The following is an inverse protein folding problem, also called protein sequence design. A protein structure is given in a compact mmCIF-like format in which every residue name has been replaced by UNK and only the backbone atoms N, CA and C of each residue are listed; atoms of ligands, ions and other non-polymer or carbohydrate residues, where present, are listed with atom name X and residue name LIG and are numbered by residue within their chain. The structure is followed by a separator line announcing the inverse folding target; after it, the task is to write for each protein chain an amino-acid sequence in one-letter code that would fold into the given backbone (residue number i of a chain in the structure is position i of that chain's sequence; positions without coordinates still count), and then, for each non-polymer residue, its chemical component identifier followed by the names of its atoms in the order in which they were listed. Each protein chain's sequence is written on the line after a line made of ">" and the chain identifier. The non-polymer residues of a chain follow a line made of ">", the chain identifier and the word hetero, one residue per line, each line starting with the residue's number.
data_IF_544223806032
#
_entry.id   IF_544223806032
#
_cell.length_a   1.000
_cell.length_b   1.000
_cell.length_c   1.000
_cell.angle_alpha   90.00
_cell.angle_beta   90.00
_cell.angle_gamma   90.00
#
_symmetry.space_group_name_H-M   'P 1'
#
loop_
_entity.id
_entity.type
_entity.pdbx_description
1 polymer ?
#
# COMPACT_ATOMS: atom_id res chain seq x y z
N UNK A 1 -2.62 -34.26 -14.27
CA UNK A 1 -3.26 -33.52 -13.50
C UNK A 1 -3.66 -32.26 -14.03
N UNK A 2 -5.06 -31.43 -13.83
CA UNK A 2 -5.69 -30.75 -15.06
C UNK A 2 -5.30 -29.39 -14.93
N UNK A 3 -5.32 -28.61 -16.01
CA UNK A 3 -4.79 -27.18 -16.30
C UNK A 3 -4.78 -26.18 -14.96
N UNK A 4 -6.28 -26.24 -14.30
CA UNK A 4 -6.44 -25.43 -13.33
C UNK A 4 -6.11 -26.08 -12.01
N UNK A 5 -5.27 -27.28 -11.97
CA UNK A 5 -4.79 -27.43 -10.40
C UNK A 5 -3.36 -27.39 -10.50
N UNK A 6 -2.68 -27.14 -11.97
CA UNK A 6 -1.42 -26.90 -12.06
C UNK A 6 -1.40 -25.31 -11.91
N UNK A 7 -2.46 -24.44 -12.06
CA UNK A 7 -2.73 -23.28 -11.71
C UNK A 7 -2.60 -22.58 -10.44
N UNK A 8 -3.02 -23.92 -9.90
CA UNK A 8 -3.73 -23.50 -7.97
C UNK A 8 -2.04 -24.11 -7.24
N UNK A 9 -1.70 -24.95 -8.05
CA UNK A 9 -0.24 -25.33 -7.45
C UNK A 9 1.01 -24.39 -7.25
N UNK A 10 0.88 -23.75 -9.03
CA UNK A 10 2.18 -22.60 -9.30
C UNK A 10 1.87 -21.54 -7.93
N UNK A 11 0.83 -21.10 -8.15
CA UNK A 11 -0.04 -19.97 -7.04
C UNK A 11 0.50 -20.04 -5.89
N UNK A 12 0.24 -21.59 -5.13
CA UNK A 12 1.10 -21.83 -3.79
C UNK A 12 1.94 -22.07 -3.66
N UNK A 13 2.74 -22.22 -4.71
CA UNK A 13 4.61 -22.28 -4.43
C UNK A 13 4.83 -20.50 -4.37
N UNK A 14 4.26 -19.85 -5.33
CA UNK A 14 4.13 -18.50 -5.77
C UNK A 14 3.98 -17.95 -3.94
N UNK A 15 3.10 -18.10 -3.61
CA UNK A 15 3.11 -17.24 -1.97
C UNK A 15 4.15 -17.90 -1.34
N UNK A 16 4.24 -19.26 -1.30
CA UNK A 16 5.07 -19.72 0.02
C UNK A 16 6.59 -18.99 -0.61
N UNK A 17 7.05 -18.89 -1.84
CA UNK A 17 8.11 -18.39 -2.02
C UNK A 17 8.00 -16.77 -1.68
N UNK A 18 7.40 -16.46 -1.40
CA UNK A 18 6.74 -14.76 -1.25
C UNK A 18 6.92 -14.18 0.20
N UNK A 19 6.61 -15.69 0.87
CA UNK A 19 6.44 -15.31 2.09
C UNK A 19 7.65 -15.52 2.91
N UNK A 20 8.38 -16.87 2.37
CA UNK A 20 10.19 -16.63 2.86
C UNK A 20 10.86 -15.47 2.87
N UNK A 21 10.65 -14.85 1.27
CA UNK A 21 11.34 -14.08 0.90
C UNK A 21 11.32 -12.85 1.72
N UNK A 22 10.11 -12.65 2.09
CA UNK A 22 9.45 -11.10 2.95
C UNK A 22 10.10 -11.61 4.30
N UNK A 23 10.08 -12.82 4.66
CA UNK A 23 10.44 -13.53 6.15
C UNK A 23 12.04 -13.35 6.44
N UNK A 24 13.00 -13.81 5.39
CA UNK A 24 14.31 -13.60 5.34
C UNK A 24 14.76 -12.48 5.32
N UNK A 25 14.20 -11.02 5.33
CA UNK A 25 14.68 -9.83 5.18
C UNK A 25 14.88 -9.24 5.99
N UNK A 26 15.83 -8.99 7.10
CA UNK A 26 16.37 -8.87 7.84
C UNK A 26 15.92 -7.06 8.13
N UNK A 27 15.49 -6.42 7.38
CA UNK A 27 15.53 -4.99 7.04
C UNK A 27 14.10 -4.67 7.00
N UNK A 28 13.20 -5.82 6.71
CA UNK A 28 11.90 -5.32 7.15
C UNK A 28 11.81 -4.86 8.31
N UNK A 29 10.58 -4.32 8.45
CA UNK A 29 9.45 -3.67 9.13
C UNK A 29 8.87 -4.69 9.50
N UNK A 30 8.48 -5.88 10.99
CA UNK A 30 7.86 -6.88 11.38
C UNK A 30 6.98 -6.61 11.12
N UNK A 31 6.05 -5.44 11.48
CA UNK A 31 4.45 -5.34 11.51
C UNK A 31 4.44 -5.24 9.57
N UNK A 32 4.89 -4.41 8.93
CA UNK A 32 4.53 -4.79 7.50
C UNK A 32 4.63 -6.27 7.04
N UNK A 33 6.14 -6.94 7.41
CA UNK A 33 6.21 -8.71 7.29
C UNK A 33 4.79 -9.29 7.70
N UNK A 34 4.61 -9.01 9.06
CA UNK A 34 3.24 -9.58 9.17
C UNK A 34 1.71 -9.47 8.46
N UNK A 35 1.43 -8.53 7.95
CA UNK A 35 0.92 -8.12 7.03
C UNK A 35 0.63 -8.90 5.87
N UNK A 36 1.82 -8.79 5.16
CA UNK A 36 1.98 -9.11 3.68
C UNK A 36 1.57 -10.58 4.57
N UNK A 37 2.58 -11.41 5.03
CA UNK A 37 2.16 -12.96 5.08
C UNK A 37 0.44 -12.84 5.54
N UNK A 38 0.21 -12.19 6.45
CA UNK A 38 -1.67 -12.50 6.25
C UNK A 38 -2.34 -12.19 5.06
N UNK A 39 -1.68 -11.44 3.95
CA UNK A 39 -2.31 -11.24 2.96
C UNK A 39 -2.25 -12.21 1.97
N UNK A 40 -1.03 -13.25 2.01
CA UNK A 40 -0.44 -14.16 1.32
C UNK A 40 -1.47 -15.44 1.92
N UNK A 41 -1.44 -15.41 3.30
CA UNK A 41 -2.20 -16.75 3.78
C UNK A 41 -4.11 -16.17 3.17
N UNK A 42 -4.59 -15.29 3.26
CA UNK A 42 -5.52 -15.07 3.16
C UNK A 42 -6.01 -15.54 1.60
N UNK A 43 -5.24 -15.28 0.59
CA UNK A 43 -5.45 -15.35 -1.15
C UNK A 43 -5.32 -17.08 -1.09
N UNK A 44 -4.45 -17.93 -0.25
CA UNK A 44 -4.20 -18.99 -0.22
C UNK A 44 -5.24 -19.87 0.27
N UNK A 45 -6.00 -19.48 0.89
CA UNK A 45 -7.18 -19.91 1.83
C UNK A 45 -8.17 -19.77 1.07
N UNK A 46 -8.46 -18.76 0.30
CA UNK A 46 -9.65 -18.13 -1.02
C UNK A 46 -9.09 -19.12 -1.99
N UNK A 47 -7.97 -19.59 -2.35
CA UNK A 47 -7.92 -20.23 -3.39
C UNK A 47 -8.20 -21.61 -3.41
N UNK A 48 -7.86 -21.97 -2.05
CA UNK A 48 -8.04 -23.03 -1.74
C UNK A 48 -9.49 -23.96 -1.86
N UNK A 49 -10.66 -22.57 -1.21
CA UNK A 49 -11.78 -22.78 -1.50
C UNK A 49 -12.12 -23.15 -2.83
N UNK A 50 -11.94 -22.07 -3.30
CA UNK A 50 -12.39 -22.01 -4.94
C UNK A 50 -11.74 -23.65 -5.63
N UNK A 51 -10.76 -24.16 -5.03
CA UNK A 51 -10.37 -24.90 -5.92
C UNK A 51 -10.89 -26.33 -5.58
N UNK A 52 -11.09 -26.29 -4.16
CA UNK A 52 -12.23 -27.70 -3.50
C UNK A 52 -13.58 -27.44 -4.19
N UNK A 53 -14.16 -25.98 -4.00
CA UNK A 53 -15.63 -26.13 -5.03
C UNK A 53 -15.83 -26.53 -6.20
N UNK A 54 -14.45 -26.11 -7.35
CA UNK A 54 -14.61 -27.08 -8.52
C UNK A 54 -14.26 -28.33 -8.50
N UNK A 55 -13.59 -28.73 -7.40
CA UNK A 55 -13.17 -30.26 -7.49
C UNK A 55 -14.12 -31.01 -7.07
N UNK A 56 -15.33 -30.80 -6.21
CA UNK A 56 -16.32 -30.89 -5.51
C UNK A 56 -17.46 -31.10 -6.45
N UNK A 57 -17.34 -29.82 -7.08
CA UNK A 57 -18.71 -29.48 -8.30
C UNK A 57 -19.49 -30.82 -8.93
N UNK A 58 -20.61 -31.21 -8.79
CA UNK A 58 -20.57 -32.37 -9.20
C UNK A 58 -20.28 -34.11 -9.24
N UNK A 59 -19.52 -34.08 -7.55
CA UNK A 59 -19.08 -35.36 -7.29
C UNK A 59 -19.90 -35.98 -6.52
N UNK A 60 -20.07 -36.98 -5.77
CA UNK A 60 -20.58 -37.81 -4.88
C UNK A 60 -21.33 -36.84 -3.73
N UNK A 61 -22.91 -36.94 -3.19
CA UNK A 61 -23.19 -36.62 -2.59
C UNK A 61 -22.89 -36.10 -0.98
N UNK A 62 -22.46 -36.94 -0.78
CA UNK A 62 -21.48 -36.74 0.44
C UNK A 62 -20.35 -35.74 0.51
N UNK A 63 -19.86 -34.96 -0.47
CA UNK A 63 -19.29 -34.00 -0.73
C UNK A 63 -20.27 -32.25 -0.79
N UNK A 64 -21.08 -32.94 -0.68
CA UNK A 64 -21.98 -31.09 -0.38
C UNK A 64 -21.70 -30.33 0.66
N UNK A 65 -21.03 -31.22 2.12
CA UNK A 65 -20.83 -30.25 3.11
C UNK A 65 -19.17 -29.58 2.97
N UNK A 66 -18.28 -30.28 2.42
CA UNK A 66 -17.54 -29.62 1.83
C UNK A 66 -17.16 -28.80 0.81
N UNK A 67 -18.15 -28.92 0.26
CA UNK A 67 -18.11 -27.79 -1.26
C UNK A 67 -19.04 -26.42 -0.87
N UNK A 68 -19.80 -26.80 0.21
CA UNK A 68 -20.75 -25.33 0.64
C UNK A 68 -19.44 -24.57 1.76
N UNK A 69 -18.84 -25.35 2.27
CA UNK A 69 -18.06 -24.55 3.20
C UNK A 69 -16.89 -24.21 2.89
N UNK A 70 -16.50 -24.86 1.52
CA UNK A 70 -15.29 -23.97 0.59
C UNK A 70 -15.90 -22.91 -0.27
N UNK A 71 -17.13 -22.88 -0.63
CA UNK A 71 -17.79 -21.84 -1.75
C UNK A 71 -17.80 -20.51 -0.08
N UNK A 72 -18.60 -20.96 1.24
CA UNK A 72 -18.60 -20.12 1.92
C UNK A 72 -17.14 -19.18 2.16
N UNK A 73 -16.16 -20.11 2.52
CA UNK A 73 -14.44 -19.35 2.93
C UNK A 73 -14.77 -18.36 1.65
N UNK A 74 -14.51 -19.18 0.35
CA UNK A 74 -13.94 -18.26 -0.98
C UNK A 74 -14.65 -17.12 -1.24
N UNK A 75 -15.79 -16.90 -0.62
CA UNK A 75 -17.19 -15.66 -0.52
C UNK A 75 -16.46 -14.82 0.25
N UNK A 76 -16.40 -15.25 1.47
CA UNK A 76 -15.86 -14.37 2.86
C UNK A 76 -14.57 -13.90 2.45
N UNK A 77 -13.59 -14.83 2.13
CA UNK A 77 -12.24 -14.08 2.23
C UNK A 77 -12.35 -13.55 1.03
N UNK A 78 -12.61 -12.99 -0.12
CA UNK A 78 -12.38 -12.01 -1.04
C UNK A 78 -12.23 -10.57 -0.25
N UNK A 79 -13.43 -9.65 -0.10
CA UNK A 79 -13.60 -8.90 0.23
C UNK A 79 -12.54 -8.58 1.59
N UNK A 80 -12.04 -9.52 2.28
CA UNK A 80 -11.52 -9.64 3.58
C UNK A 80 -10.12 -9.07 2.78
N UNK A 81 -9.68 -9.88 1.73
CA UNK A 81 -8.03 -9.87 0.72
C UNK A 81 -8.14 -8.24 1.02
N UNK A 82 -9.00 -8.08 -0.27
CA UNK A 82 -8.65 -6.66 -0.45
C UNK A 82 -9.06 -5.08 0.76
N UNK A 83 -9.36 -5.82 1.72
CA UNK A 83 -9.24 -4.72 3.19
C UNK A 83 -7.86 -5.00 3.72
N UNK A 84 -7.26 -6.18 3.78
CA UNK A 84 -6.23 -6.37 4.07
C UNK A 84 -5.36 -6.01 3.77
N UNK A 85 -5.36 -6.12 1.97
CA UNK A 85 -4.26 -5.20 0.69
C UNK A 85 -4.59 -3.66 1.19
N UNK A 86 -5.66 -3.25 1.69
CA UNK A 86 -5.51 -1.91 1.93
C UNK A 86 -4.85 -1.43 2.91
N UNK A 87 -4.64 -2.07 4.27
CA UNK A 87 -3.91 -1.85 4.93
C UNK A 87 -2.70 -2.36 5.42
N UNK A 88 -2.45 -3.07 4.30
CA UNK A 88 -0.69 -3.73 3.53
C UNK A 88 -0.47 -2.55 3.65
N UNK A 89 -0.73 -2.05 2.34
CA UNK A 89 -0.07 -1.28 1.01
C UNK A 89 -0.78 0.10 0.98
N UNK A 90 -1.52 0.67 1.73
CA UNK A 90 -2.35 2.04 2.00
C UNK A 90 -2.50 3.05 3.33
N UNK A 91 -3.28 3.85 3.66
CA UNK A 91 -3.49 4.35 4.95
C UNK A 91 -5.38 4.31 4.84
N UNK A 92 -5.41 3.37 6.25
CA UNK A 92 -7.00 2.70 6.01
C UNK A 92 -7.44 4.18 6.97
N UNK A 93 -8.71 4.54 6.02
CA UNK A 93 -9.74 5.18 6.56
C UNK A 93 -10.64 4.56 7.68
N UNK A 94 -10.92 5.22 8.49
CA UNK A 94 -12.22 4.27 9.48
C UNK A 94 -11.79 2.72 9.42
N UNK A 95 -10.98 2.13 10.18
CA UNK A 95 -10.92 0.65 10.02
C UNK A 95 -11.90 -0.20 10.82
N UNK A 96 -12.49 0.36 11.88
CA UNK A 96 -13.57 0.10 12.44
C UNK A 96 -14.71 0.07 10.98
N UNK A 97 -15.21 1.12 10.27
CA UNK A 97 -16.23 0.51 9.50
C UNK A 97 -15.87 -0.44 8.38
N UNK A 98 -14.28 -0.32 7.88
CA UNK A 98 -14.09 -1.76 7.03
C UNK A 98 -14.51 -2.82 7.73
N UNK A 99 -13.86 -2.88 9.18
CA UNK A 99 -14.02 -4.24 9.64
C UNK A 99 -15.35 -4.87 9.91
N UNK A 100 -16.47 -3.77 10.42
CA UNK A 100 -17.79 -3.86 10.14
C UNK A 100 -18.27 -4.10 9.49
N UNK A 101 -17.75 -4.22 7.97
CA UNK A 101 -18.85 -4.17 6.99
C UNK A 101 -18.00 -5.68 6.59
N UNK A 102 -16.62 -5.98 6.91
CA UNK A 102 -16.40 -7.62 6.66
C UNK A 102 -17.30 -8.59 7.06
N UNK A 103 -17.18 -7.75 8.63
CA UNK A 103 -18.13 -9.20 9.93
C UNK A 103 -19.24 -8.93 9.15
N UNK A 104 -20.52 -8.02 8.41
CA UNK A 104 -21.55 -8.27 8.37
C UNK A 104 -21.67 -8.74 6.91
N UNK A 105 -20.81 -8.79 6.15
CA UNK A 105 -20.77 -9.58 4.91
C UNK A 105 -20.83 -10.80 5.28
N UNK A 106 -19.87 -11.73 6.18
CA UNK A 106 -19.74 -12.66 6.66
C UNK A 106 -20.86 -13.54 7.38
N UNK A 107 -21.48 -12.95 7.95
CA UNK A 107 -22.67 -13.03 8.99
C UNK A 107 -23.97 -13.52 7.63
N UNK A 108 -23.89 -12.13 6.34
CA UNK A 108 -24.83 -12.66 5.92
C UNK A 108 -24.41 -13.52 4.38
N UNK A 109 -23.51 -14.04 4.13
CA UNK A 109 -22.78 -15.18 3.69
C UNK A 109 -23.59 -16.17 4.82
N UNK A 110 -23.11 -16.21 5.85
CA UNK A 110 -23.66 -17.56 6.74
C UNK A 110 -25.12 -17.66 6.29
N UNK A 111 -26.12 -16.91 6.93
CA UNK A 111 -27.21 -16.73 7.30
C UNK A 111 -27.92 -16.68 5.59
N UNK A 112 -27.72 -16.52 4.45
CA UNK A 112 -28.01 -16.74 3.08
C UNK A 112 -27.62 -18.34 2.66
N UNK A 113 -26.53 -18.59 3.34
CA UNK A 113 -26.56 -20.31 2.77
C UNK A 113 -27.94 -21.16 3.05
N UNK A 114 -28.50 -20.86 4.59
CA UNK A 114 -29.62 -21.29 4.47
C UNK A 114 -30.77 -21.27 3.47
N UNK A 115 -31.08 -20.47 2.95
CA UNK A 115 -32.07 -19.48 2.38
C UNK A 115 -31.96 -19.74 0.79
N UNK A 116 -30.76 -20.11 0.54
CA UNK A 116 -30.12 -19.85 -1.08
C UNK A 116 -29.70 -18.62 -1.90
N UNK A 117 -30.07 -17.91 -1.29
CA UNK A 117 -30.01 -16.27 -1.43
C UNK A 117 -28.81 -15.72 -2.20
N UNK A 118 -27.26 -16.09 -2.01
CA UNK A 118 -26.62 -15.83 -2.58
C UNK A 118 -25.75 -17.26 -3.50
N UNK A 119 -25.92 -18.39 -3.20
CA UNK A 119 -25.49 -19.73 -3.47
C UNK A 119 -26.29 -20.46 -3.39
N UNK A 120 -26.45 -21.72 -3.67
CA UNK A 120 -26.77 -22.85 -3.30
C UNK A 120 -26.26 -24.60 -4.24
N UNK A 121 -25.96 -25.27 -3.41
CA UNK A 121 -25.83 -26.07 -3.86
C UNK A 121 -26.85 -27.43 -4.11
N UNK A 122 -27.15 -28.16 -5.35
CA UNK A 122 -28.47 -28.69 -5.23
C UNK A 122 -27.81 -30.48 -4.77
N UNK A 123 -28.93 -31.24 -4.90
CA UNK A 123 -28.71 -32.80 -4.58
C UNK A 123 -27.91 -33.47 -5.23
N UNK A 124 -27.71 -33.35 -6.04
CA UNK A 124 -26.91 -33.34 -7.04
C UNK A 124 -25.03 -33.11 -7.22
N UNK A 125 -24.93 -32.21 -5.97
CA UNK A 125 -23.57 -31.66 -5.61
C UNK A 125 -23.31 -30.25 -6.93
N UNK A 126 -24.43 -29.99 -7.17
CA UNK A 126 -24.29 -28.83 -8.54
C UNK A 126 -23.98 -27.51 -7.53
N UNK A 127 -23.45 -26.15 -8.11
CA UNK A 127 -23.02 -25.05 -7.50
C UNK A 127 -24.41 -24.14 -8.55
N UNK A 128 -24.97 -23.10 -7.73
CA UNK A 128 -25.97 -22.67 -8.54
C UNK A 128 -25.94 -21.38 -8.24
N UNK A 129 -26.13 -20.56 -8.68
CA UNK A 129 -26.27 -18.81 -8.43
C UNK A 129 -27.28 -18.62 -7.09
N UNK A 130 -27.33 -17.79 -6.83
CA UNK A 130 -28.73 -17.07 -5.79
C UNK A 130 -29.13 -15.90 -6.72
N UNK A 131 -30.63 -15.66 -5.90
CA UNK A 131 -31.16 -14.16 -6.41
C UNK A 131 -30.36 -13.45 -5.88
N UNK A 132 -29.60 -13.26 -4.62
CA UNK A 132 -28.76 -12.13 -4.18
C UNK A 132 -27.28 -12.19 -4.85
N UNK A 133 -26.78 -13.36 -5.49
CA UNK A 133 -25.29 -13.50 -6.23
C UNK A 133 -24.87 -11.40 -6.37
N UNK A 134 -25.19 -11.05 -7.12
CA UNK A 134 -25.19 -9.39 -7.42
C UNK A 134 -24.66 -8.61 -5.74
N UNK A 135 -25.09 -8.87 -4.78
CA UNK A 135 -24.74 -8.20 -3.40
C UNK A 135 -23.05 -8.50 -3.06
N UNK A 136 -23.00 -9.99 -3.29
CA UNK A 136 -21.65 -10.75 -3.23
C UNK A 136 -20.80 -9.57 -4.37
N UNK A 137 -21.07 -9.43 -5.32
CA UNK A 137 -20.40 -9.02 -6.49
C UNK A 137 -19.91 -7.34 -6.25
N UNK A 138 -21.31 -6.67 -5.69
CA UNK A 138 -21.16 -5.12 -5.60
C UNK A 138 -20.15 -5.30 -4.03
N UNK A 139 -20.23 -6.40 -3.03
CA UNK A 139 -19.61 -6.11 -2.18
C UNK A 139 -17.91 -6.07 -1.97
N UNK A 140 -17.81 -6.71 -3.47
CA UNK A 140 -16.56 -7.30 -3.99
C UNK A 140 -15.55 -6.11 -4.70
N UNK A 141 -16.94 -5.36 -5.43
CA UNK A 141 -15.88 -4.37 -6.18
C UNK A 141 -16.01 -3.26 -5.70
N UNK A 142 -16.52 -2.73 -4.51
CA UNK A 142 -16.42 -1.85 -3.59
C UNK A 142 -15.39 -1.96 -2.84
N UNK A 143 -14.90 -3.17 -1.98
CA UNK A 143 -13.79 -3.65 -1.27
C UNK A 143 -12.75 -3.46 -2.55
N UNK A 144 -12.72 -3.59 -3.42
CA UNK A 144 -11.57 -3.54 -4.62
C UNK A 144 -11.46 -1.63 -4.93
N UNK A 145 -12.49 -0.68 -4.41
CA UNK A 145 -12.55 0.34 -5.64
C UNK A 145 -11.75 1.13 -3.83
N UNK A 146 -11.76 0.67 -2.37
CA UNK A 146 -11.82 0.91 -1.24
C UNK A 146 -10.10 0.57 -1.12
N UNK A 147 -9.51 -0.48 -1.45
CA UNK A 147 -8.38 -0.69 -1.53
C UNK A 147 -7.27 0.28 -2.63
N UNK A 148 -7.89 0.76 -3.72
CA UNK A 148 -7.38 1.19 -4.96
C UNK A 148 -7.53 2.62 -4.14
N UNK A 149 -8.44 3.25 -3.89
CA UNK A 149 -8.37 4.69 -2.98
C UNK A 149 -8.20 4.61 -2.35
N UNK A 150 -7.18 3.91 -1.00
CA UNK A 150 -6.24 3.44 0.16
C UNK A 150 -5.16 3.48 -0.13
N UNK A 151 -4.06 2.91 -1.02
CA UNK A 151 -3.22 2.60 -1.79
C UNK A 151 -2.82 3.93 -2.63
N UNK A 152 -3.69 4.90 -3.30
CA UNK A 152 -3.77 6.27 -3.91
C UNK A 152 -3.76 7.08 -3.19
N UNK A 153 -4.35 7.45 -2.17
CA UNK A 153 -4.36 8.54 -1.45
C UNK A 153 -2.80 8.02 -0.54
N UNK A 154 -2.24 7.10 -0.11
CA UNK A 154 -0.66 6.92 0.58
C UNK A 154 0.30 7.62 0.05
N UNK A 155 -0.18 7.16 -1.47
CA UNK A 155 0.86 7.68 -2.75
C UNK A 155 1.04 8.74 -2.30
N UNK A 156 -0.09 9.56 -2.85
CA UNK A 156 -0.17 11.41 -2.76
C UNK A 156 0.22 12.17 -1.23
N UNK A 157 0.36 11.25 -0.37
CA UNK A 157 0.99 11.93 0.84
C UNK A 157 2.31 12.46 0.75
N UNK A 158 3.21 11.64 -0.20
CA UNK A 158 4.76 11.05 0.33
C UNK A 158 5.14 11.90 -1.26
N UNK A 159 4.44 13.17 -1.57
CA UNK A 159 4.43 13.43 -2.95
C UNK A 159 5.21 12.85 -4.26
N UNK A 160 5.00 11.17 -3.98
CA UNK A 160 4.76 10.41 -5.13
C UNK A 160 4.17 10.80 -6.05
N UNK A 161 4.58 11.37 -7.15
CA UNK A 161 4.02 10.77 -8.63
C UNK A 161 2.96 9.82 -8.45
N UNK A 162 1.53 9.75 -9.02
CA UNK A 162 1.24 7.28 -8.92
C UNK A 162 2.27 7.45 -9.81
N UNK A 163 2.92 6.63 -9.76
CA UNK A 163 3.82 5.54 -10.83
C UNK A 163 2.83 4.90 -11.56
N UNK A 164 3.42 5.32 -12.71
CA UNK A 164 2.71 4.12 -13.86
C UNK A 164 3.14 3.02 -13.79
N UNK A 165 3.84 2.27 -13.13
CA UNK A 165 4.32 0.70 -12.31
C UNK A 165 2.46 1.00 -11.16
N UNK A 166 2.23 1.38 -10.45
CA UNK A 166 1.29 1.49 -9.83
C UNK A 166 -0.25 1.26 -10.35
N UNK A 167 -0.03 2.25 -11.55
CA UNK A 167 -1.29 1.68 -12.82
C UNK A 167 -1.15 0.52 -13.84
N UNK A 168 -0.04 0.12 -13.81
CA UNK A 168 0.16 -0.94 -14.53
C UNK A 168 -0.49 -2.07 -13.73
N UNK A 169 -0.22 -2.17 -12.22
CA UNK A 169 -0.17 -3.32 -11.56
C UNK A 169 -1.84 -3.52 -11.70
N UNK A 170 -2.55 -2.29 -11.31
CA UNK A 170 -4.10 -2.52 -11.28
C UNK A 170 -4.42 -3.12 -12.07
N UNK A 171 -4.01 -2.46 -13.45
CA UNK A 171 -4.70 -3.11 -14.87
C UNK A 171 -4.03 -4.16 -14.82
N UNK A 172 -3.50 -5.12 -14.81
CA UNK A 172 -2.83 -6.38 -14.30
C UNK A 172 -4.05 -7.27 -13.37
N UNK A 173 -4.41 -6.77 -12.33
CA UNK A 173 -5.03 -7.69 -11.38
C UNK A 173 -6.53 -7.29 -12.35
N UNK A 174 -6.99 -6.35 -12.80
CA UNK A 174 -8.09 -6.07 -13.35
C UNK A 174 -8.35 -7.23 -14.64
N UNK A 175 -7.15 -7.18 -15.34
CA UNK A 175 -6.63 -8.41 -16.72
C UNK A 175 -6.94 -9.77 -16.09
N UNK A 176 -6.80 -9.85 -14.89
CA UNK A 176 -7.24 -11.52 -14.51
C UNK A 176 -8.69 -11.58 -14.11
N UNK A 177 -9.84 -10.45 -13.60
CA UNK A 177 -10.50 -10.56 -13.36
C UNK A 177 -11.40 -10.63 -14.47
N UNK A 178 -10.95 -10.05 -15.46
CA UNK A 178 -11.91 -9.62 -17.10
C UNK A 178 -11.41 -11.23 -17.64
N UNK A 179 -10.14 -12.03 -17.85
CA UNK A 179 -10.11 -13.42 -18.10
C UNK A 179 -11.15 -14.32 -18.05
N UNK A 180 -11.33 -14.29 -16.60
CA UNK A 180 -11.95 -15.41 -15.62
C UNK A 180 -13.20 -14.97 -16.19
N UNK A 181 -13.76 -13.91 -16.63
CA UNK A 181 -15.08 -13.89 -16.92
C UNK A 181 -15.74 -13.84 -18.17
N UNK A 182 -14.41 -14.12 -19.31
CA UNK A 182 -14.89 -14.22 -20.95
C UNK A 182 -13.90 -15.78 -20.64
N UNK A 183 -13.45 -16.34 -19.83
CA UNK A 183 -13.48 -17.13 -20.05
C UNK A 183 -13.55 -18.28 -19.03
N UNK A 184 -14.56 -18.84 -18.40
CA UNK A 184 -14.85 -18.86 -17.37
C UNK A 184 -13.93 -20.49 -16.78
N UNK A 185 -13.47 -21.34 -17.39
CA UNK A 185 -12.70 -22.38 -17.53
C UNK A 185 -11.11 -22.11 -17.00
N UNK A 186 -10.51 -20.89 -17.28
CA UNK A 186 -9.40 -19.93 -17.51
C UNK A 186 -9.39 -19.39 -15.84
N UNK A 187 -9.56 -20.34 -15.25
CA UNK A 187 -9.49 -19.58 -13.30
C UNK A 187 -7.56 -18.99 -13.00
N UNK A 188 -7.80 -17.85 -13.08
CA UNK A 188 -6.33 -17.40 -13.46
C UNK A 188 -6.28 -16.03 -12.43
N UNK A 189 -7.82 -15.50 -11.80
CA UNK A 189 -7.60 -14.42 -11.32
C UNK A 189 -6.80 -14.66 -9.80
N UNK A 190 -6.52 -15.50 -8.95
CA UNK A 190 -6.04 -15.79 -8.10
C UNK A 190 -4.39 -15.22 -7.98
N UNK A 191 -3.92 -16.15 -9.35
CA UNK A 191 -2.21 -15.97 -9.69
C UNK A 191 -2.43 -14.90 -9.78
N UNK A 192 -2.79 -13.75 -10.41
CA UNK A 192 -2.72 -12.46 -11.07
C UNK A 192 -2.97 -11.61 -9.58
N UNK A 193 -3.52 -12.24 -8.57
CA UNK A 193 -3.85 -11.32 -6.96
C UNK A 193 -2.62 -11.47 -6.51
N UNK A 194 -1.69 -12.94 -6.41
CA UNK A 194 -0.36 -13.33 -5.89
C UNK A 194 0.68 -12.53 -6.37
N UNK A 195 0.58 -12.60 -7.55
CA UNK A 195 1.70 -11.68 -8.42
C UNK A 195 1.43 -10.60 -8.42
N UNK A 196 -0.01 -9.69 -8.26
CA UNK A 196 -0.09 -8.39 -7.96
C UNK A 196 0.51 -8.32 -6.72
N UNK A 197 0.29 -9.20 -5.80
CA UNK A 197 0.49 -8.63 -4.37
C UNK A 197 1.83 -8.34 -4.45
N UNK A 198 3.13 -9.42 -4.50
CA UNK A 198 4.14 -9.41 -4.32
C UNK A 198 4.50 -8.11 -5.33
N UNK A 199 4.30 -7.69 -6.88
CA UNK A 199 4.53 -6.28 -7.01
C UNK A 199 4.16 -5.40 -6.65
N UNK A 200 3.00 -5.06 -5.67
CA UNK A 200 2.28 -3.90 -4.49
C UNK A 200 3.90 -4.12 -3.41
N UNK A 201 4.31 -5.00 -2.78
CA UNK A 201 4.97 -5.29 -1.86
C UNK A 201 6.14 -4.92 -2.33
N UNK A 202 7.02 -4.83 -3.16
CA UNK A 202 8.35 -4.64 -3.55
C UNK A 202 8.27 -3.09 -3.99
N UNK A 203 6.89 -2.71 -4.74
CA UNK A 203 7.40 -1.20 -4.79
C UNK A 203 6.87 -0.37 -3.78
N UNK A 204 6.21 -0.82 -2.82
CA UNK A 204 6.62 -0.19 -0.95
C UNK A 204 7.33 -0.12 -1.20
N UNK A 205 8.24 -1.50 -0.79
CA UNK A 205 9.51 -1.33 -0.37
C UNK A 205 10.99 -0.51 -0.94
N UNK A 206 10.80 -0.49 -2.60
CA UNK A 206 11.36 0.52 -3.47
C UNK A 206 11.09 1.96 -2.59
N UNK A 207 9.44 1.93 -2.47
CA UNK A 207 9.68 3.35 -2.19
C UNK A 207 10.27 3.94 -0.76
N UNK A 208 9.84 3.31 0.29
CA UNK A 208 10.71 3.48 1.20
C UNK A 208 12.30 3.22 1.61
N UNK A 209 12.70 2.56 0.69
CA UNK A 209 14.32 2.79 0.34
C UNK A 209 14.39 4.08 0.23
N UNK A 210 13.99 4.81 -0.91
CA UNK A 210 13.98 6.42 -1.41
C UNK A 210 14.11 7.23 0.08
N UNK A 211 13.25 6.81 1.14
CA UNK A 211 13.16 7.51 2.55
C UNK A 211 13.80 7.56 3.20
N UNK A 212 13.89 9.11 4.42
CA UNK A 212 14.65 8.66 5.24
C UNK A 212 13.67 8.34 6.53
N UNK A 213 14.31 7.41 7.42
CA UNK A 213 13.81 6.87 8.53
C UNK A 213 13.09 7.87 9.37
N UNK A 214 14.13 8.76 10.05
CA UNK A 214 13.85 9.67 10.44
C UNK A 214 12.38 10.72 10.30
N UNK A 215 12.54 11.89 9.26
CA UNK A 215 12.05 12.27 8.19
C UNK A 215 10.98 12.15 7.63
N UNK A 216 11.20 11.10 6.95
CA UNK A 216 10.42 10.93 6.10
C UNK A 216 10.21 11.39 4.62
N UNK A 217 11.24 12.33 4.73
CA UNK A 217 12.09 12.81 3.21
C UNK A 217 12.73 12.07 2.29
N UNK A 218 12.64 12.38 1.22
CA UNK A 218 13.32 11.26 0.11
C UNK A 218 15.35 11.61 0.98
N UNK A 219 15.85 10.52 0.84
CA UNK A 219 17.43 10.18 1.19
C UNK A 219 18.34 11.08 0.40
N UNK A 220 19.37 10.90 1.05
CA UNK A 220 20.75 11.10 0.35
C UNK A 220 21.07 10.75 -1.15
N UNK A 221 20.65 9.61 -1.04
CA UNK A 221 20.94 8.27 -2.32
C UNK A 221 20.03 8.90 -3.21
N UNK A 222 18.73 8.94 -2.85
CA UNK A 222 17.64 9.99 -3.91
C UNK A 222 17.95 10.82 -4.27
N UNK A 223 18.65 11.51 -3.49
CA UNK A 223 19.27 13.20 -3.89
C UNK A 223 20.50 13.01 -4.87
N UNK A 224 20.97 12.08 -4.84
CA UNK A 224 22.66 12.03 -5.79
C UNK A 224 21.76 11.90 -7.45
N UNK A 225 20.93 10.52 -7.05
CA UNK A 225 20.43 10.27 -8.17
C UNK A 225 19.39 11.26 -9.46
N UNK A 226 18.58 11.94 -8.55
CA UNK A 226 17.90 12.58 -9.16
C UNK A 226 18.65 14.21 -9.39
N UNK A 227 20.00 14.27 -8.84
CA UNK A 227 20.72 15.81 -8.97
C UNK A 227 21.49 15.15 -10.57
N UNK A 228 21.81 14.35 -10.74
CA UNK A 228 22.78 13.76 -11.95
C UNK A 228 20.99 13.53 -13.32
N UNK A 229 19.64 14.02 -12.88
CA UNK A 229 18.61 13.73 -13.73
C UNK A 229 18.35 15.44 -14.26
N UNK A 230 18.56 15.97 -13.42
CA UNK A 230 18.03 17.37 -13.03
C UNK A 230 18.00 18.15 -14.29
N UNK A 231 17.17 18.88 -15.18
CA UNK A 231 17.23 19.80 -16.18
C UNK A 231 16.95 21.09 -15.58
N UNK A 232 17.60 22.12 -16.65
CA UNK A 232 17.39 23.66 -16.20
C UNK A 232 16.02 23.63 -17.11
N UNK A 233 14.82 24.71 -16.45
CA UNK A 233 15.82 25.89 -15.09
C UNK A 233 15.28 24.70 -13.88
N UNK A 234 16.01 24.75 -13.11
CA UNK A 234 15.59 24.29 -11.10
C UNK A 234 16.64 25.22 -10.24
N UNK A 235 16.17 25.14 -9.06
CA UNK A 235 16.73 25.75 -7.73
C UNK A 235 17.41 24.95 -6.97
N UNK A 236 18.26 24.50 -6.69
CA UNK A 236 18.75 23.82 -5.58
C UNK A 236 19.00 24.38 -4.13
N UNK A 237 18.53 24.01 -3.19
CA UNK A 237 18.77 24.50 -1.57
C UNK A 237 19.33 23.67 -1.25
N UNK A 238 20.19 24.10 0.09
CA UNK A 238 21.07 23.65 1.18
C UNK A 238 20.57 24.30 1.85
N UNK A 239 20.33 23.71 3.08
CA UNK A 239 19.72 24.06 4.38
C UNK A 239 20.50 23.14 5.84
N UNK A 240 20.83 23.88 6.70
CA UNK A 240 21.76 23.25 8.01
C UNK A 240 21.14 23.87 8.94
N UNK A 241 20.89 22.86 10.05
CA UNK A 241 20.23 23.42 11.05
C UNK A 241 21.56 23.71 12.25
N UNK A 242 21.54 24.83 12.57
CA UNK A 242 22.07 26.00 13.25
C UNK A 242 22.29 25.17 14.84
N UNK A 243 23.67 24.90 15.36
CA UNK A 243 23.93 24.52 16.68
C UNK A 243 23.47 23.45 16.68
N UNK A 244 22.67 22.47 15.82
CA UNK A 244 22.46 21.17 16.21
C UNK A 244 23.04 20.13 17.06
N UNK A 245 24.21 20.12 17.12
CA UNK A 245 25.28 19.40 18.26
C UNK A 245 25.03 20.04 19.55
N UNK A 246 25.31 21.14 19.87
CA UNK A 246 24.73 21.57 21.27
C UNK A 246 23.47 21.02 21.63
N UNK A 247 22.32 21.08 20.52
CA UNK A 247 21.04 20.46 21.04
C UNK A 247 20.67 18.89 21.41
N UNK A 248 21.96 18.33 20.87
CA UNK A 248 21.68 16.89 21.08
C UNK A 248 22.82 17.04 22.02
N UNK A 249 23.97 17.14 22.95
CA UNK A 249 24.53 17.50 23.81
C UNK A 249 23.87 17.90 25.24
N UNK A 250 22.91 18.82 24.95
CA UNK A 250 21.78 19.61 26.32
C UNK A 250 20.89 18.81 26.50
N UNK A 251 20.09 18.90 25.51
CA UNK A 251 18.69 17.95 25.15
C UNK A 251 18.37 16.52 25.24
N UNK A 252 19.78 15.90 24.89
CA UNK A 252 19.90 14.16 24.23
C UNK A 252 19.27 14.09 22.63
N UNK A 253 19.43 13.08 22.26
CA UNK A 253 19.35 12.92 21.04
C UNK A 253 17.84 12.71 20.40
N UNK A 254 16.96 12.06 21.85
CA UNK A 254 15.29 11.97 21.11
C UNK A 254 15.13 13.41 20.95
N UNK A 255 15.17 14.24 21.59
CA UNK A 255 15.19 16.47 21.53
C UNK A 255 15.86 16.52 19.57
N UNK A 256 16.85 16.38 19.85
CA UNK A 256 17.52 16.65 18.52
C UNK A 256 16.49 15.58 17.13
N UNK A 257 16.06 14.83 17.09
CA UNK A 257 14.80 13.41 16.47
C UNK A 257 14.15 14.41 16.21
N UNK A 258 13.22 14.50 17.45
CA UNK A 258 12.25 16.17 17.22
C UNK A 258 11.79 16.90 16.37
N UNK A 259 13.25 17.67 16.98
CA UNK A 259 13.37 19.41 16.23
C UNK A 259 13.58 19.03 14.42
N UNK A 260 14.28 17.65 14.01
CA UNK A 260 14.68 17.61 12.61
C UNK A 260 12.88 16.74 11.97
N UNK A 261 12.31 16.42 12.94
CA UNK A 261 10.71 16.06 11.89
C UNK A 261 9.85 17.01 11.75
N UNK A 262 9.87 18.36 13.88
CA UNK A 262 9.27 19.45 12.63
C UNK A 262 10.02 20.14 11.77
N UNK A 263 11.11 20.37 11.40
CA UNK A 263 11.65 21.13 10.38
C UNK A 263 11.56 20.27 9.02
N UNK A 264 11.21 18.63 9.22
CA UNK A 264 11.25 18.01 7.69
C UNK A 264 9.93 18.56 7.09
N UNK A 265 8.99 18.72 8.29
CA UNK A 265 6.98 18.68 8.11
C UNK A 265 7.48 20.38 7.54
N UNK A 266 7.90 21.23 7.75
CA UNK A 266 7.74 22.63 7.41
C UNK A 266 8.15 22.89 6.00
N UNK A 267 9.66 21.99 5.63
CA UNK A 267 9.68 21.55 4.72
C UNK A 267 8.80 21.40 3.41
N UNK A 268 8.63 20.33 3.95
CA UNK A 268 7.48 19.98 3.05
C UNK A 268 6.57 20.17 2.73
N UNK A 269 5.90 20.56 3.75
CA UNK A 269 4.10 21.47 3.68
C UNK A 269 4.77 22.79 2.93
N UNK A 270 5.70 23.53 2.52
CA UNK A 270 6.33 25.17 1.92
C UNK A 270 6.81 24.90 0.88
N UNK A 271 7.86 23.68 0.25
CA UNK A 271 8.40 23.54 -0.76
C UNK A 271 8.13 22.37 -1.52
N UNK A 272 7.22 21.38 -0.91
CA UNK A 272 6.83 20.12 -1.48
C UNK A 272 5.91 19.66 -3.25
N UNK A 273 4.91 21.14 -2.78
CA UNK A 273 4.45 21.16 -3.94
C UNK A 273 5.40 22.10 -5.00
N UNK A 274 6.80 22.46 -4.96
CA UNK A 274 7.34 22.95 -5.71
C UNK A 274 8.92 22.17 -6.09
N UNK A 275 9.03 21.36 -5.81
CA UNK A 275 9.98 20.12 -5.97
C UNK A 275 10.16 18.89 -4.88
N UNK A 276 11.32 18.38 -5.00
CA UNK A 276 11.62 17.64 -4.17
C UNK A 276 12.23 18.06 -3.04
N UNK A 277 12.30 16.96 -2.03
CA UNK A 277 12.71 17.66 -0.30
C UNK A 277 13.41 16.47 -0.04
N UNK A 278 14.68 16.70 0.48
CA UNK A 278 15.57 15.47 1.09
C UNK A 278 16.53 15.78 1.98
N UNK A 279 16.65 14.70 3.25
CA UNK A 279 17.31 15.08 4.49
C UNK A 279 19.17 14.44 3.71
N UNK A 280 19.93 15.30 3.58
CA UNK A 280 21.12 14.81 3.12
C UNK A 280 22.30 14.26 4.26
N UNK A 281 22.21 14.72 4.83
CA UNK A 281 22.74 14.36 6.19
C UNK A 281 22.24 14.24 7.50
N UNK A 282 23.27 14.39 8.89
CA UNK A 282 22.44 14.84 10.63
C UNK A 282 21.71 15.38 10.39
N UNK A 283 22.09 16.64 10.33
CA UNK A 283 21.52 18.01 9.97
C UNK A 283 20.93 18.95 8.85
N UNK A 284 21.34 17.92 8.06
CA UNK A 284 21.52 18.68 6.50
C UNK A 284 20.22 18.36 5.45
N UNK A 285 19.72 19.15 5.00
CA UNK A 285 18.58 19.23 3.92
C UNK A 285 19.38 19.80 2.74
N UNK A 286 18.39 19.24 1.64
CA UNK A 286 18.60 19.30 0.28
C UNK A 286 17.61 19.69 -0.09
N UNK A 287 16.95 20.68 -1.13
CA UNK A 287 15.62 20.59 -1.92
C UNK A 287 16.50 20.80 -3.69
N UNK A 288 15.69 19.94 -4.47
CA UNK A 288 15.76 20.26 -6.23
C UNK A 288 13.94 21.00 -6.56
N UNK A 289 14.01 22.41 -6.83
CA UNK A 289 12.87 22.70 -7.03
C UNK A 289 12.83 23.38 -8.58
N UNK A 290 11.45 22.56 -9.14
CA UNK A 290 11.26 23.06 -10.58
C UNK A 290 10.30 23.85 -11.19
N UNK A 291 9.48 24.00 -9.91
CA UNK A 291 8.13 24.85 -10.64
C UNK A 291 8.10 25.75 -9.51
N UNK A 292 7.33 26.82 -10.14
CA UNK A 292 7.09 28.32 -9.75
C UNK A 292 8.75 28.91 -9.15
N UNK A 293 9.58 29.05 -9.83
CA UNK A 293 10.97 29.08 -9.34
C UNK A 293 10.94 30.78 -8.97
N UNK A 294 10.13 31.82 -9.87
CA UNK A 294 10.12 32.89 -9.36
C UNK A 294 9.02 33.46 -7.92
N UNK A 295 8.99 32.30 -7.31
CA UNK A 295 8.66 32.40 -5.98
C UNK A 295 9.27 32.23 -4.95
N UNK A 296 10.86 31.90 -5.26
CA UNK A 296 11.88 31.31 -4.01
C UNK A 296 11.42 32.52 -3.00
N UNK A 297 12.04 33.81 -2.85
CA UNK A 297 11.64 34.52 -1.99
C UNK A 297 10.33 34.72 -0.74
N UNK A 298 9.39 34.42 -1.69
CA UNK A 298 8.24 34.17 -1.01
C UNK A 298 7.68 32.77 -0.41
N UNK A 299 8.55 31.82 -0.64
CA UNK A 299 8.93 30.48 -0.32
C UNK A 299 9.68 31.04 1.45
N UNK A 300 10.58 31.27 0.89
CA UNK A 300 11.73 31.30 2.02
C UNK A 300 11.28 32.05 3.34
N UNK A 301 10.59 33.21 2.50
CA UNK A 301 9.91 33.97 4.12
C UNK A 301 8.73 33.19 4.76
N UNK A 302 7.47 32.02 3.80
CA UNK A 302 6.99 31.43 4.41
C UNK A 302 7.27 30.42 5.24
N UNK A 303 8.76 29.96 4.96
CA UNK A 303 9.38 29.27 5.91
C UNK A 303 10.01 29.65 6.95
N UNK A 304 10.53 30.57 6.73
CA UNK A 304 10.86 31.55 7.89
C UNK A 304 10.27 31.63 9.07
N UNK A 305 8.69 32.03 8.56
CA UNK A 305 7.45 32.61 9.34
C UNK A 305 6.70 30.90 10.25
N UNK A 306 6.87 29.93 9.09
CA UNK A 306 6.34 28.72 10.22
C UNK A 306 7.49 28.67 11.15
N UNK A 307 8.66 28.24 11.07
CA UNK A 307 9.93 27.59 11.87
C UNK A 307 9.95 29.17 13.11
N UNK A 308 9.35 30.32 12.53
CA UNK A 308 9.19 31.57 13.74
C UNK A 308 7.66 30.83 14.76
N UNK A 309 7.27 30.73 13.95
CA UNK A 309 5.69 30.24 14.51
C UNK A 309 6.05 29.18 15.93
N UNK A 310 6.82 27.75 15.67
CA UNK A 310 6.90 27.04 15.99
C UNK A 310 8.25 27.60 17.19
N UNK A 311 9.07 28.67 17.53
CA UNK A 311 9.92 28.63 18.44
C UNK A 311 8.76 29.67 19.45
N UNK A 312 7.95 30.39 18.52
CA UNK A 312 7.26 30.47 19.83
C UNK A 312 6.26 30.05 20.56
N UNK A 313 6.31 28.71 20.47
CA UNK A 313 5.79 27.61 21.21
C UNK A 313 6.78 27.23 22.05
N UNK A 314 8.19 26.77 20.95
CA UNK A 314 9.15 25.95 21.59
C UNK A 314 10.33 26.87 21.76
N UNK A 315 10.97 27.36 22.43
CA UNK A 315 12.01 28.60 22.67
C UNK A 315 13.46 27.47 22.41
N UNK A 316 13.66 26.18 23.07
CA UNK A 316 14.38 25.49 22.22
C UNK A 316 14.52 24.75 20.36
N UNK A 317 13.55 25.14 20.29
CA UNK A 317 13.48 25.13 18.78
C UNK A 317 14.43 25.50 17.81
N UNK A 318 15.33 24.96 17.01
CA UNK A 318 16.65 25.85 16.26
C UNK A 318 16.13 26.80 15.04
N UNK A 319 16.84 27.42 14.84
CA UNK A 319 17.30 28.10 13.43
C UNK A 319 17.78 26.95 12.52
N UNK A 320 17.97 27.52 11.21
CA UNK A 320 18.12 26.84 9.99
C UNK A 320 19.00 27.78 8.73
N UNK A 321 19.95 27.56 8.70
CA UNK A 321 20.46 28.62 7.50
C UNK A 321 20.72 28.09 6.50
N UNK A 322 19.95 28.68 5.14
CA UNK A 322 19.51 28.58 4.40
C UNK A 322 20.85 29.21 2.56
N UNK A 323 21.27 28.34 1.90
CA UNK A 323 21.40 29.00 0.86
C UNK A 323 20.96 28.01 -0.79
N UNK A 324 21.07 29.15 -1.60
CA UNK A 324 20.31 28.60 -2.93
C UNK A 324 20.97 29.02 -4.45
N UNK A 325 20.71 27.89 -5.31
CA UNK A 325 22.01 28.46 -6.35
C UNK A 325 20.45 28.50 -7.99
N UNK A 326 20.48 28.87 -8.45
CA UNK A 326 19.95 28.80 -9.37
C UNK A 326 21.15 27.87 -11.03
N UNK A 327 19.99 26.80 -11.38
CA UNK A 327 20.49 26.10 -12.20
C UNK A 327 19.81 26.59 -13.73
N UNK A 328 20.14 27.43 -14.21
CA UNK A 328 20.02 27.52 -16.23
C UNK A 328 20.50 26.61 -16.97
#
# INVERSE_FOLDING_TARGET
>A
MDLYTAIVVITMALLVVNIVDVYTDRLADKTATIRFITVCVIIGLAQMGEWIGVKTNGAEPALIGPHWFAKTVEFCMAPVMCVMAAHTYGKVRKPAAAIGAIVVNALFMIVSNQYGWVFYIDEMNVYHRGRLYWVHVAVFIVSILYCFICVMMDEMKYQARPEAVLLAIMLFLSMGIYIQMIFPDLRVDYLCVAVGNALLYNHRCRRFSRLDGLTMLLNRTQYEKDLERIKPPAVIINMDVDDFKQINDTSGHAAGDYYLRQIAEVIRTVYGRHGDCYRYGGDEFSLILTKNLHQMEKLNGMFEAALGQLREQDPQMPTVSLGYALYE
#
